data_IF_533271486926
#
_entry.id   IF_533271486926
#
_cell.length_a   1.000
_cell.length_b   1.000
_cell.length_c   1.000
_cell.angle_alpha   90.00
_cell.angle_beta   90.00
_cell.angle_gamma   90.00
#
_symmetry.space_group_name_H-M   'P 1'
#
loop_
_entity.id
_entity.type
_entity.pdbx_description
1 polymer ?
#
# COMPACT_ATOMS: atom_id res chain seq x y z
N UNK A 1 11.85 -8.68 -23.97
CA UNK A 1 11.79 -9.56 -22.62
C UNK A 1 11.86 -8.79 -21.56
N UNK A 2 10.90 -9.15 -20.54
CA UNK A 2 10.93 -9.07 -19.37
C UNK A 2 12.45 -9.06 -18.51
N UNK A 3 13.53 -8.42 -17.79
CA UNK A 3 14.84 -8.79 -17.50
C UNK A 3 14.86 -9.67 -16.35
N UNK A 4 15.38 -11.06 -16.41
CA UNK A 4 15.65 -12.13 -15.05
C UNK A 4 15.77 -10.92 -13.95
N UNK A 5 14.68 -10.52 -13.48
CA UNK A 5 15.00 -9.74 -12.05
C UNK A 5 15.44 -10.76 -10.87
N UNK A 6 16.88 -10.81 -10.71
CA UNK A 6 17.25 -11.71 -9.72
C UNK A 6 17.23 -10.79 -8.51
N UNK A 7 16.54 -11.27 -7.45
CA UNK A 7 15.85 -10.30 -6.25
C UNK A 7 17.44 -10.42 -5.19
N UNK A 8 17.13 -9.53 -4.30
CA UNK A 8 18.26 -9.88 -3.31
C UNK A 8 17.95 -10.80 -2.56
N UNK A 9 18.65 -11.37 -1.80
CA UNK A 9 18.88 -12.06 -0.63
C UNK A 9 17.55 -12.20 -0.10
N UNK A 10 17.96 -10.62 1.08
CA UNK A 10 16.76 -10.20 1.54
C UNK A 10 15.27 -10.14 1.47
N UNK A 11 15.10 -9.29 -0.47
CA UNK A 11 13.81 -9.71 -0.89
C UNK A 11 12.96 -10.98 -1.00
N UNK A 12 14.39 -12.40 -1.66
CA UNK A 12 13.75 -13.50 -1.62
C UNK A 12 13.25 -13.78 0.27
N UNK A 13 13.47 -13.50 1.24
CA UNK A 13 13.45 -13.93 2.53
C UNK A 13 12.17 -13.07 3.00
N UNK A 14 11.88 -12.00 2.48
CA UNK A 14 10.78 -11.09 2.75
C UNK A 14 9.50 -11.70 2.32
N UNK A 15 9.30 -12.29 1.21
CA UNK A 15 7.97 -12.80 0.25
C UNK A 15 8.40 -14.58 0.87
N UNK A 16 9.24 -15.08 0.72
CA UNK A 16 9.25 -16.34 2.21
C UNK A 16 8.66 -16.37 3.15
N UNK A 17 8.59 -15.23 3.81
CA UNK A 17 7.72 -14.74 5.17
C UNK A 17 6.68 -14.65 4.69
N UNK A 18 6.06 -13.58 3.79
CA UNK A 18 5.00 -13.28 3.57
C UNK A 18 4.05 -14.58 2.67
N UNK A 19 4.93 -15.32 2.07
CA UNK A 19 3.97 -16.59 2.03
C UNK A 19 3.61 -17.98 2.61
N UNK A 20 4.45 -17.89 3.68
CA UNK A 20 4.12 -18.32 4.94
C UNK A 20 3.23 -17.96 5.74
N UNK A 21 3.34 -16.10 5.78
CA UNK A 21 1.79 -16.20 6.63
C UNK A 21 0.70 -16.01 5.92
N UNK A 22 0.55 -16.01 4.58
CA UNK A 22 -0.24 -16.03 3.97
C UNK A 22 -0.98 -17.48 3.79
N UNK A 23 -0.09 -18.40 3.91
CA UNK A 23 -0.38 -20.45 3.91
C UNK A 23 -1.13 -20.02 5.46
N UNK A 24 -0.64 -19.63 6.05
CA UNK A 24 -1.20 -20.17 8.00
C UNK A 24 -2.29 -19.15 8.20
N UNK A 25 -2.29 -17.95 7.71
CA UNK A 25 -3.35 -16.96 7.44
C UNK A 25 -4.89 -17.88 6.54
N UNK A 26 -4.35 -18.36 5.43
CA UNK A 26 -5.58 -19.68 5.14
C UNK A 26 -5.89 -20.76 6.13
N UNK A 27 -5.10 -21.26 6.60
CA UNK A 27 -4.98 -22.57 7.10
C UNK A 27 -5.96 -22.21 8.72
N UNK A 28 -5.53 -21.37 9.11
CA UNK A 28 -6.07 -20.76 9.90
C UNK A 28 -7.79 -20.48 9.96
N UNK A 29 -8.08 -20.12 8.96
CA UNK A 29 -9.80 -19.43 8.14
C UNK A 29 -9.83 -21.25 7.64
N UNK A 30 -9.49 -22.14 7.82
CA UNK A 30 -10.34 -23.54 7.12
C UNK A 30 -10.08 -23.02 5.77
N UNK A 31 -9.27 -22.36 4.76
CA UNK A 31 -9.87 -22.26 3.18
C UNK A 31 -9.02 -23.23 2.85
N UNK A 32 -10.01 -24.15 2.17
CA UNK A 32 -9.53 -24.65 1.11
C UNK A 32 -8.36 -24.16 0.14
N UNK A 33 -7.46 -24.70 -0.35
CA UNK A 33 -6.19 -23.55 -2.02
C UNK A 33 -7.38 -23.86 -2.95
N UNK A 34 -8.11 -24.92 -3.57
CA UNK A 34 -8.96 -24.07 -4.52
C UNK A 34 -10.17 -23.18 -4.48
N UNK A 35 -10.57 -22.42 -2.92
CA UNK A 35 -11.23 -21.63 -2.91
C UNK A 35 -11.10 -20.85 -2.95
N UNK A 36 -9.77 -20.37 -2.48
CA UNK A 36 -8.97 -19.28 -2.17
C UNK A 36 -8.57 -18.29 -3.63
N UNK A 37 -7.75 -19.67 -4.52
CA UNK A 37 -7.67 -19.55 -6.13
C UNK A 37 -8.83 -18.99 -6.72
N UNK A 38 -10.09 -19.80 -6.81
CA UNK A 38 -10.80 -19.41 -7.35
C UNK A 38 -11.52 -18.16 -7.29
N UNK A 39 -11.30 -17.65 -6.23
CA UNK A 39 -12.39 -16.18 -5.61
C UNK A 39 -10.56 -15.20 -6.10
N UNK A 40 -9.54 -15.35 -5.91
CA UNK A 40 -8.50 -14.90 -6.36
C UNK A 40 -8.69 -14.88 -7.97
N UNK A 41 -9.31 -14.91 -8.59
CA UNK A 41 -9.12 -15.78 -9.86
C UNK A 41 -8.19 -15.90 -10.77
N UNK A 42 -7.43 -17.21 -9.87
CA UNK A 42 -6.16 -17.41 -10.21
C UNK A 42 -6.17 -19.19 -9.89
N UNK A 43 -5.34 -20.08 -10.11
CA UNK A 43 -4.98 -21.63 -10.10
C UNK A 43 -4.34 -21.97 -9.14
N UNK A 44 -4.35 -22.96 -7.99
CA UNK A 44 -4.14 -24.35 -7.27
C UNK A 44 -2.31 -24.03 -7.31
N UNK A 45 -1.50 -24.00 -8.62
CA UNK A 45 -0.61 -23.91 -8.88
C UNK A 45 -0.10 -22.29 -8.38
N UNK A 46 -0.68 -21.51 -8.99
CA UNK A 46 -0.14 -20.17 -8.88
C UNK A 46 -0.10 -19.61 -7.56
N UNK A 47 -1.40 -20.47 -6.50
CA UNK A 47 -1.59 -19.87 -5.06
C UNK A 47 -0.25 -20.75 -4.27
N UNK A 48 -0.14 -21.86 -4.66
CA UNK A 48 1.04 -22.67 -3.90
C UNK A 48 2.59 -21.96 -4.53
N UNK A 49 2.74 -20.99 -5.26
CA UNK A 49 3.95 -20.14 -5.88
C UNK A 49 3.92 -18.98 -5.05
N UNK A 50 2.77 -18.32 -4.77
CA UNK A 50 2.46 -17.27 -4.05
C UNK A 50 2.95 -17.46 -2.31
N UNK A 51 2.52 -18.94 -1.92
CA UNK A 51 2.54 -19.67 -0.57
C UNK A 51 4.06 -19.63 -0.13
N UNK A 52 5.00 -20.16 -1.51
CA UNK A 52 6.00 -20.33 -1.60
C UNK A 52 6.90 -19.06 -1.70
N UNK A 53 6.66 -17.76 -1.80
CA UNK A 53 6.96 -16.34 -1.81
C UNK A 53 8.31 -16.47 -3.09
N UNK A 54 7.25 -17.11 -4.18
CA UNK A 54 8.02 -16.71 -5.49
C UNK A 54 7.84 -15.18 -6.27
N UNK A 55 8.63 -14.72 -6.70
CA UNK A 55 9.15 -12.85 -6.57
C UNK A 55 8.65 -13.19 -8.68
N UNK A 56 8.13 -14.20 -8.80
CA UNK A 56 8.09 -13.93 -10.68
C UNK A 56 6.37 -13.85 -10.92
N UNK A 57 5.68 -14.05 -9.58
CA UNK A 57 4.05 -13.99 -9.43
C UNK A 57 3.99 -12.39 -9.36
N UNK A 58 3.32 -11.96 -10.11
CA UNK A 58 2.66 -10.79 -10.23
C UNK A 58 2.13 -9.99 -9.26
N UNK A 59 2.77 -8.70 -9.00
CA UNK A 59 1.71 -8.00 -7.97
C UNK A 59 0.15 -8.13 -7.72
N UNK A 60 -0.02 -7.89 -8.26
CA UNK A 60 -1.61 -8.46 -8.79
C UNK A 60 -2.49 -9.39 -8.37
N UNK A 61 -1.34 -10.28 -8.50
CA UNK A 61 -1.84 -11.95 -8.20
C UNK A 61 -1.77 -11.96 -6.32
N UNK A 62 -0.41 -11.52 -6.35
CA UNK A 62 -0.61 -11.48 -4.89
C UNK A 62 -2.16 -10.57 -3.98
N UNK A 63 -2.01 -9.37 -4.43
CA UNK A 63 -3.56 -8.26 -3.87
C UNK A 63 -4.43 -9.36 -4.21
N UNK A 64 -4.91 -9.83 -5.29
CA UNK A 64 -5.89 -10.70 -5.29
C UNK A 64 -6.25 -11.94 -4.27
N UNK A 65 -5.01 -12.59 -3.75
CA UNK A 65 -5.26 -13.50 -3.13
C UNK A 65 -5.43 -12.56 -1.48
N UNK A 66 -4.81 -11.93 -1.19
CA UNK A 66 -4.95 -11.15 -0.07
C UNK A 66 -6.80 -10.93 -0.09
N UNK A 67 -7.19 -10.07 -1.23
CA UNK A 67 -8.54 -9.72 -1.41
C UNK A 67 -9.20 -11.03 -1.10
N UNK A 68 -8.97 -12.01 -1.40
CA UNK A 68 -9.77 -13.09 -1.20
C UNK A 68 -9.79 -13.60 -0.18
N UNK A 69 -9.09 -13.38 1.03
CA UNK A 69 -8.89 -13.66 2.51
C UNK A 69 -9.27 -12.54 3.03
N UNK A 70 -9.48 -11.30 2.64
CA UNK A 70 -10.05 -9.96 3.27
C UNK A 70 -8.81 -9.39 4.16
N UNK A 71 -7.31 -9.16 3.60
CA UNK A 71 -6.15 -8.77 3.81
C UNK A 71 -5.54 -7.92 3.12
N UNK A 72 -6.60 -7.23 2.64
CA UNK A 72 -6.05 -6.47 1.27
C UNK A 72 -5.44 -4.96 1.88
N UNK A 73 -6.26 -4.49 3.27
CA UNK A 73 -5.89 -2.98 3.61
C UNK A 73 -4.82 -3.13 4.35
N UNK A 74 -4.18 -4.54 4.47
CA UNK A 74 -2.43 -4.84 4.79
C UNK A 74 -1.56 -4.14 3.71
N UNK A 75 -2.22 -4.07 2.57
CA UNK A 75 -1.26 -4.15 1.52
C UNK A 75 -1.36 -3.08 0.75
N UNK A 76 -2.12 -1.87 1.21
CA UNK A 76 -2.34 -0.60 1.12
C UNK A 76 -1.82 0.51 2.46
N UNK A 77 -1.75 -0.59 3.61
CA UNK A 77 -0.87 0.18 4.85
C UNK A 77 0.58 0.26 4.67
N UNK A 78 1.26 -0.71 3.55
CA UNK A 78 2.51 -0.76 3.52
C UNK A 78 3.39 0.55 3.58
N UNK A 79 3.16 1.35 2.98
CA UNK A 79 3.41 2.68 2.65
C UNK A 79 2.77 3.68 3.14
N UNK A 80 2.15 3.83 4.13
CA UNK A 80 0.99 4.83 4.99
C UNK A 80 2.70 5.47 6.02
N UNK A 81 2.24 6.71 5.44
CA UNK A 81 3.52 7.49 6.77
C UNK A 81 3.19 7.57 8.17
N UNK A 82 1.71 7.05 8.55
CA UNK A 82 2.34 6.70 9.94
C UNK A 82 2.87 5.65 10.38
N UNK A 83 2.95 4.85 9.32
CA UNK A 83 3.86 3.64 9.59
C UNK A 83 5.21 3.93 9.00
N UNK A 84 5.50 4.66 8.43
CA UNK A 84 7.19 5.20 8.17
C UNK A 84 8.01 5.84 8.84
N UNK A 85 8.78 5.18 9.94
CA UNK A 85 9.67 6.13 10.73
C UNK A 85 10.90 7.07 10.22
N UNK A 86 11.17 6.59 8.99
CA UNK A 86 12.10 7.39 7.88
C UNK A 86 11.32 8.65 7.42
N UNK A 87 10.67 8.50 6.59
CA UNK A 87 9.32 9.62 6.59
C UNK A 87 8.69 10.86 7.47
N UNK A 88 9.23 10.23 9.07
CA UNK A 88 8.46 10.59 9.80
C UNK A 88 9.59 11.63 10.74
N UNK A 89 10.85 11.26 10.39
CA UNK A 89 12.24 11.67 10.87
C UNK A 89 12.09 12.60 10.00
N UNK A 90 12.24 12.87 8.49
CA UNK A 90 12.68 13.74 7.54
C UNK A 90 11.60 14.64 7.26
N UNK A 91 10.10 14.15 7.81
CA UNK A 91 9.17 15.58 8.31
C UNK A 91 9.52 16.27 9.40
N UNK A 92 10.08 16.03 10.16
CA UNK A 92 10.77 16.35 11.94
C UNK A 92 11.55 17.51 11.38
N UNK A 93 13.02 17.17 10.78
CA UNK A 93 13.72 17.99 10.23
C UNK A 93 13.69 18.99 9.47
N UNK A 94 12.41 18.61 8.11
CA UNK A 94 11.66 19.73 7.83
C UNK A 94 10.75 20.89 8.20
N UNK A 95 10.17 20.54 9.80
CA UNK A 95 9.66 21.44 10.53
C UNK A 95 10.54 22.84 10.55
N UNK A 96 9.56 24.17 10.01
CA UNK A 96 9.95 25.16 10.07
C UNK A 96 10.39 25.61 11.88
N UNK A 97 11.18 26.39 12.06
CA UNK A 97 11.86 26.63 13.33
C UNK A 97 10.76 28.11 14.08
N UNK A 98 10.04 28.36 13.30
CA UNK A 98 8.85 29.52 13.67
C UNK A 98 8.07 29.13 12.80
N UNK A 99 6.60 29.19 13.28
CA UNK A 99 5.66 29.14 12.71
C UNK A 99 5.03 30.73 12.13
N UNK A 100 5.02 30.93 11.48
CA UNK A 100 4.90 32.06 10.47
C UNK A 100 2.56 32.00 10.31
N UNK A 101 2.43 32.94 11.04
CA UNK A 101 1.37 33.55 10.97
C UNK A 101 0.89 34.11 9.29
N UNK A 102 0.13 33.72 8.20
CA UNK A 102 0.23 34.43 7.34
C UNK A 102 -1.16 35.45 7.42
N UNK A 103 -0.81 36.89 7.47
CA UNK A 103 -1.57 38.17 7.71
C UNK A 103 -2.44 37.90 6.60
N UNK A 104 -4.11 37.08 6.75
CA UNK A 104 -5.40 37.66 5.76
C UNK A 104 -4.97 39.09 5.73
N UNK A 105 -5.16 39.38 3.83
CA UNK A 105 -5.40 40.96 3.66
C UNK A 105 -6.59 41.19 3.76
N UNK A 106 -7.17 42.35 4.17
CA UNK A 106 -8.71 42.57 4.75
C UNK A 106 -9.30 42.61 3.02
N UNK A 107 -10.28 42.88 2.12
CA UNK A 107 -10.27 42.64 0.96
C UNK A 107 -11.24 44.04 1.14
N UNK A 108 -10.50 44.74 0.55
CA UNK A 108 -11.27 46.66 0.04
C UNK A 108 -12.37 46.72 -0.18
N UNK A 109 -13.53 47.13 0.54
CA UNK A 109 -14.83 47.09 -0.35
C UNK A 109 -14.74 48.42 -0.92
N UNK A 110 -15.29 48.30 -2.27
CA UNK A 110 -15.40 49.07 -3.60
C UNK A 110 -16.94 49.60 -3.00
N UNK A 111 -16.39 51.18 -2.70
CA UNK A 111 -17.64 52.50 -3.10
C UNK A 111 -18.46 52.15 -3.83
N UNK A 112 -19.35 51.94 -3.61
CA UNK A 112 -20.76 52.44 -4.74
C UNK A 112 -20.14 53.53 -5.31
N UNK A 113 -20.62 54.17 -6.62
CA UNK A 113 -20.93 55.44 -7.14
C UNK A 113 -22.45 54.87 -7.13
N UNK A 114 -22.86 56.07 -6.81
CA UNK A 114 -24.46 56.92 -7.11
C UNK A 114 -24.47 57.43 -8.58
N UNK A 115 -25.24 56.75 -9.38
CA UNK A 115 -25.96 57.84 -10.35
C UNK A 115 -26.63 57.22 -11.41
N UNK A 116 -28.21 57.79 -10.80
CA UNK A 116 -29.08 58.43 -12.13
C UNK A 116 -30.00 58.78 -11.82
N UNK A 117 -30.03 60.01 -12.37
CA UNK A 117 -31.30 60.79 -12.83
C UNK A 117 -32.50 60.03 -13.66
#
# INVERSE_FOLDING_TARGET
MPSPHLPSIAVRRALARLGSDLRDARLRRSLPADVVASRAFTTRPTLRRIEAGDPGVGIGIYAAVLQAMGLLDGLAAVADPANDPTGQRLSAEALPERARIKRRKPRSESTRPDSNG
#
